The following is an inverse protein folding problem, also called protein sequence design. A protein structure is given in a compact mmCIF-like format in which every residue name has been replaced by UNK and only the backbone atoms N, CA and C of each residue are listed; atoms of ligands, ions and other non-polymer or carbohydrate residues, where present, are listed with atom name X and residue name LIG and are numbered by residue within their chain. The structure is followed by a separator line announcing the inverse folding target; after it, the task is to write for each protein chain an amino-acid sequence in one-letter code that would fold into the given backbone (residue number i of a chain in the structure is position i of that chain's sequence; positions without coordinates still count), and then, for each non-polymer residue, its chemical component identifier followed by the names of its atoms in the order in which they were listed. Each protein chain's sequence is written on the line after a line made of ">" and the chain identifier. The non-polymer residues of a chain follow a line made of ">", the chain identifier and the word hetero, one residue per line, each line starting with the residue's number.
data_IF_045895342641
#
_entry.id   IF_045895342641
#
_cell.length_a   1.000
_cell.length_b   1.000
_cell.length_c   1.000
_cell.angle_alpha   90.00
_cell.angle_beta   90.00
_cell.angle_gamma   90.00
#
_symmetry.space_group_name_H-M   'P 1'
#
loop_
_entity.id
_entity.type
_entity.pdbx_description
1 polymer ?
#
# COMPACT_ATOMS: atom_id res chain seq x y z
N UNK A 1 -24.26 -0.92 24.88
CA UNK A 1 -23.27 -1.88 25.51
C UNK A 1 -22.39 -1.89 25.39
N UNK A 2 -21.69 -1.76 27.28
CA UNK A 2 -20.35 -1.06 27.97
C UNK A 2 -19.62 -1.88 27.30
N UNK A 3 -18.20 -1.53 27.07
CA UNK A 3 -17.56 -2.07 26.49
C UNK A 3 -16.42 -2.54 27.84
N UNK A 4 -16.46 -4.02 28.15
CA UNK A 4 -15.67 -4.35 29.17
C UNK A 4 -14.38 -4.95 28.75
N UNK A 5 -13.63 -4.51 28.78
CA UNK A 5 -11.97 -5.08 28.56
C UNK A 5 -10.82 -3.90 28.58
N UNK A 6 -10.16 -3.72 29.83
CA UNK A 6 -10.08 -2.38 30.15
C UNK A 6 -8.36 -1.64 29.50
N UNK A 7 -8.43 -2.04 27.84
CA UNK A 7 -7.48 -1.48 26.76
C UNK A 7 -8.34 -0.35 26.01
N UNK A 8 -7.27 0.52 25.40
CA UNK A 8 -7.07 1.51 24.51
C UNK A 8 -8.27 0.98 23.47
N UNK A 9 -8.79 1.64 23.52
CA UNK A 9 -10.56 1.34 22.29
C UNK A 9 -9.32 1.26 20.61
N UNK A 10 -9.17 0.36 20.16
CA UNK A 10 -8.56 0.08 18.77
C UNK A 10 -8.62 1.18 17.78
N UNK A 11 -9.24 2.02 17.81
CA UNK A 11 -10.08 2.84 16.88
C UNK A 11 -9.65 4.21 17.61
N UNK A 12 -9.16 4.02 18.73
CA UNK A 12 -8.70 5.43 19.29
C UNK A 12 -8.10 6.46 18.64
N UNK A 13 -8.33 7.81 18.97
CA UNK A 13 -6.90 8.80 18.08
C UNK A 13 -5.75 8.76 18.95
N UNK A 14 -5.64 7.75 20.16
CA UNK A 14 -4.32 8.18 20.82
C UNK A 14 -3.13 6.98 20.00
N UNK A 15 -4.20 6.27 19.28
CA UNK A 15 -3.51 5.54 17.98
C UNK A 15 -2.13 6.25 17.35
N UNK A 16 -3.22 7.34 17.02
CA UNK A 16 -2.68 7.92 15.62
C UNK A 16 -1.78 9.10 15.66
N UNK A 17 -2.27 9.90 17.03
CA UNK A 17 -1.75 11.31 17.41
C UNK A 17 0.23 11.18 18.02
N UNK A 18 0.38 10.12 18.38
CA UNK A 18 1.89 9.73 18.30
C UNK A 18 2.73 9.86 17.39
N UNK A 19 2.27 9.09 16.22
CA UNK A 19 3.04 9.42 14.77
C UNK A 19 3.05 10.51 14.48
N UNK A 20 2.18 11.27 14.58
CA UNK A 20 1.94 13.04 13.93
C UNK A 20 3.15 13.56 14.73
N UNK A 21 2.73 13.25 15.90
CA UNK A 21 3.81 14.33 16.90
C UNK A 21 5.44 13.68 16.62
N UNK A 22 5.79 12.56 16.27
CA UNK A 22 6.92 12.27 16.00
C UNK A 22 7.14 13.10 14.44
N UNK A 23 6.32 13.20 13.63
CA UNK A 23 6.51 13.56 12.16
C UNK A 23 6.40 15.09 11.89
N UNK A 24 5.96 15.73 13.77
CA UNK A 24 6.01 17.27 13.19
C UNK A 24 7.33 17.66 14.12
N UNK A 25 7.85 16.48 14.68
CA UNK A 25 9.23 16.81 15.68
C UNK A 25 10.62 17.15 14.66
N UNK A 26 11.74 17.43 15.13
CA UNK A 26 13.31 17.61 14.46
C UNK A 26 13.34 16.63 14.42
N UNK A 27 13.33 15.48 14.55
CA UNK A 27 13.65 14.03 14.92
C UNK A 27 13.26 13.58 13.54
N UNK A 28 11.88 13.75 13.13
CA UNK A 28 11.66 13.20 11.51
C UNK A 28 12.23 14.10 10.32
N UNK A 29 13.33 14.80 10.85
CA UNK A 29 13.77 15.71 9.86
C UNK A 29 13.70 15.15 8.37
N UNK A 30 14.48 13.67 8.46
CA UNK A 30 14.53 12.76 7.68
C UNK A 30 13.48 12.07 6.91
N UNK A 31 12.33 12.10 7.63
CA UNK A 31 11.20 11.85 7.22
C UNK A 31 10.41 12.19 5.76
N UNK A 32 10.46 11.77 4.82
CA UNK A 32 10.03 13.14 3.63
C UNK A 32 9.37 12.28 2.02
N UNK A 33 8.04 12.60 2.07
CA UNK A 33 7.63 11.56 0.76
C UNK A 33 7.14 10.01 1.22
N UNK A 34 7.20 10.04 2.69
CA UNK A 34 6.35 8.56 2.83
C UNK A 34 5.00 8.58 2.95
N UNK A 35 4.53 7.23 3.05
CA UNK A 35 2.97 6.89 3.16
C UNK A 35 3.03 6.51 4.27
N UNK A 36 2.26 6.25 5.64
CA UNK A 36 2.00 5.52 6.49
C UNK A 36 0.78 4.95 6.61
N UNK A 37 0.35 3.87 7.06
CA UNK A 37 -1.05 3.59 8.01
C UNK A 37 -1.02 3.46 8.85
N UNK A 38 -1.67 3.37 9.80
CA UNK A 38 -1.51 3.75 11.52
C UNK A 38 -3.15 3.34 12.46
N UNK A 39 -2.88 2.82 12.89
CA UNK A 39 -4.11 2.60 14.01
C UNK A 39 -4.06 1.20 14.88
N UNK A 40 -4.64 1.11 15.74
CA UNK A 40 -4.49 -0.01 17.10
C UNK A 40 -3.18 -0.43 17.37
N UNK A 41 -1.94 0.59 17.51
CA UNK A 41 -1.23 0.50 18.12
C UNK A 41 -0.09 -0.19 17.13
N UNK A 42 -0.49 0.18 15.32
CA UNK A 42 0.67 -0.49 14.57
C UNK A 42 0.84 0.79 13.72
N UNK A 43 2.04 0.78 13.25
CA UNK A 43 2.44 1.61 11.71
C UNK A 43 3.35 1.21 10.50
N UNK A 44 2.65 1.35 10.27
CA UNK A 44 3.18 0.61 8.65
C UNK A 44 3.84 1.79 7.69
N UNK A 45 4.97 1.29 7.55
CA UNK A 45 5.32 2.25 6.02
C UNK A 45 5.00 1.14 4.37
N UNK A 46 4.06 2.63 3.66
CA UNK A 46 3.84 2.29 2.65
C UNK A 46 4.65 2.09 1.02
N UNK A 47 4.91 0.79 0.64
CA UNK A 47 5.78 1.15 -0.45
C UNK A 47 5.09 1.86 -2.04
N UNK A 48 6.48 2.34 -2.76
CA UNK A 48 5.46 2.75 -3.91
C UNK A 48 5.18 1.94 -4.72
N UNK A 49 4.41 2.08 -5.55
CA UNK A 49 4.22 1.44 -6.82
C UNK A 49 5.22 1.11 -7.43
N UNK A 50 5.27 -0.16 -7.91
CA UNK A 50 6.67 -0.57 -8.82
C UNK A 50 6.39 -0.79 -9.83
N UNK A 51 7.08 -0.47 -11.21
CA UNK A 51 6.57 -0.87 -12.65
C UNK A 51 6.97 -2.89 -12.55
N UNK A 52 5.75 -2.99 -12.83
CA UNK A 52 5.22 -4.59 -12.90
C UNK A 52 6.30 -5.19 -14.17
N UNK A 53 5.70 -4.89 -15.33
CA UNK A 53 6.25 -4.72 -16.59
C UNK A 53 6.47 -3.98 -17.64
N UNK A 54 7.20 -4.51 -18.20
CA UNK A 54 7.61 -3.34 -19.96
C UNK A 54 7.93 -3.68 -20.96
N UNK A 55 7.15 -3.09 -22.01
CA UNK A 55 7.04 -3.97 -23.37
C UNK A 55 7.01 -2.96 -24.16
N UNK A 56 8.10 -3.31 -25.15
CA UNK A 56 8.88 -2.28 -26.26
C UNK A 56 8.27 -2.53 -27.41
N UNK A 57 7.79 -2.09 -28.24
CA UNK A 57 7.25 -2.34 -29.86
C UNK A 57 8.94 -1.84 -30.44
N UNK A 58 8.72 -2.81 -31.55
CA UNK A 58 10.11 -2.43 -32.33
C UNK A 58 9.52 -1.70 -34.06
N UNK A 59 8.45 -1.22 -33.88
CA UNK A 59 7.67 -0.93 -34.66
C UNK A 59 7.36 1.08 -34.06
N UNK A 60 7.20 2.19 -34.98
CA UNK A 60 6.64 3.09 -34.53
C UNK A 60 5.75 3.41 -33.59
N UNK A 61 4.46 2.16 -33.53
CA UNK A 61 3.70 2.33 -32.76
C UNK A 61 3.08 0.24 -32.54
N UNK A 62 3.11 0.76 -31.18
CA UNK A 62 2.40 -1.07 -31.29
C UNK A 62 0.87 -1.38 -31.91
N UNK A 63 0.79 -2.79 -32.77
CA UNK A 63 -0.15 -3.12 -33.28
C UNK A 63 -1.41 -3.37 -32.10
N UNK A 64 -2.54 -3.85 -32.39
CA UNK A 64 -3.37 -4.94 -31.21
C UNK A 64 -3.07 -6.17 -31.42
N UNK A 65 -2.50 -6.92 -32.94
CA UNK A 65 -2.26 -8.17 -32.14
C UNK A 65 -0.79 -8.49 -31.64
N UNK A 66 -0.07 -7.61 -31.76
CA UNK A 66 1.14 -7.27 -30.43
C UNK A 66 0.86 -7.00 -29.44
N UNK A 67 0.30 -5.88 -29.11
CA UNK A 67 -0.74 -6.03 -27.64
C UNK A 67 -0.91 -7.10 -26.78
N UNK A 68 -2.03 -7.89 -27.97
CA UNK A 68 -2.94 -8.92 -27.57
C UNK A 68 -1.81 -9.91 -27.37
N UNK A 69 -0.36 -10.20 -27.91
CA UNK A 69 0.22 -11.69 -28.18
C UNK A 69 1.51 -11.26 -26.86
N UNK A 70 1.29 -9.54 -26.30
CA UNK A 70 2.05 -9.27 -24.79
C UNK A 70 1.27 -9.52 -23.65
N UNK A 71 0.26 -9.03 -23.79
CA UNK A 71 -0.68 -8.72 -22.59
C UNK A 71 -1.50 -9.55 -22.14
N UNK A 72 -1.93 -10.52 -23.24
CA UNK A 72 -3.06 -11.22 -22.44
C UNK A 72 -2.22 -12.47 -22.25
N UNK A 73 -1.34 -13.14 -22.50
CA UNK A 73 -0.28 -14.13 -21.60
C UNK A 73 0.62 -13.81 -20.35
N UNK A 74 0.57 -12.09 -20.12
CA UNK A 74 1.14 -11.60 -18.91
C UNK A 74 0.32 -11.94 -18.18
N UNK A 75 -1.07 -11.47 -18.40
CA UNK A 75 -2.38 -11.51 -17.53
C UNK A 75 -2.76 -12.74 -17.36
N UNK A 76 -2.75 -13.91 -18.31
CA UNK A 76 -2.88 -15.30 -17.60
C UNK A 76 -2.03 -16.18 -16.57
N UNK A 77 -1.04 -15.06 -16.65
CA UNK A 77 -0.21 -15.95 -15.47
C UNK A 77 0.15 -15.03 -13.90
N UNK A 78 -1.03 -13.85 -13.99
CA UNK A 78 -0.70 -13.51 -12.99
C UNK A 78 -2.15 -13.89 -12.03
N UNK A 79 -2.15 -14.10 -10.53
CA UNK A 79 -2.76 -14.60 -9.85
C UNK A 79 -4.12 -13.96 -9.93
N UNK A 80 -5.59 -14.40 -9.91
CA UNK A 80 -6.49 -14.24 -9.61
C UNK A 80 -6.74 -12.92 -8.60
N UNK A 81 -7.46 -11.80 -9.05
CA UNK A 81 -7.54 -10.52 -7.88
C UNK A 81 -6.27 -9.89 -7.84
N UNK A 82 -5.12 -10.16 -8.43
CA UNK A 82 -4.02 -9.22 -8.35
C UNK A 82 -4.12 -7.75 -8.97
N UNK A 83 -4.68 -6.84 -8.28
CA UNK A 83 -4.82 -5.91 -9.01
C UNK A 83 -3.51 -4.56 -8.51
N UNK A 84 -3.83 -3.38 -9.11
CA UNK A 84 -2.90 -2.49 -8.84
C UNK A 84 -3.47 -1.81 -6.96
N UNK A 85 -4.65 -2.47 -6.60
CA UNK A 85 -4.72 -1.70 -5.11
C UNK A 85 -3.94 -2.60 -4.03
N UNK A 86 -3.48 -2.27 -3.07
CA UNK A 86 -2.59 -3.19 -1.77
C UNK A 86 -3.54 -3.53 -1.19
N UNK A 87 -4.55 -4.20 -1.51
CA UNK A 87 -5.21 -4.70 -0.27
C UNK A 87 -4.88 -5.46 0.86
N UNK A 88 -3.83 -6.11 0.97
CA UNK A 88 -2.89 -5.99 2.01
C UNK A 88 -3.21 -5.35 3.30
N UNK A 89 -3.40 -4.16 2.66
CA UNK A 89 -3.37 -3.27 3.82
C UNK A 89 -4.48 -3.18 4.41
N UNK A 90 -5.44 -3.42 4.55
CA UNK A 90 -7.32 -3.64 4.87
C UNK A 90 -6.95 -4.95 6.05
N UNK A 91 -6.11 -5.95 5.56
CA UNK A 91 -5.48 -6.61 6.76
C UNK A 91 -4.62 -6.77 7.61
N UNK A 92 -4.20 -5.23 7.79
CA UNK A 92 -2.78 -4.95 8.90
C UNK A 92 -3.61 -4.73 10.51
N UNK A 93 -3.13 -5.56 11.48
CA UNK A 93 -3.65 -5.68 12.64
C UNK A 93 -2.30 -5.67 13.76
N UNK A 94 -2.21 -5.04 14.67
CA UNK A 94 -1.39 -5.30 15.70
C UNK A 94 -1.24 -6.66 16.33
N UNK A 95 -0.31 -7.78 16.29
CA UNK A 95 -1.17 -9.12 17.04
C UNK A 95 -1.32 -9.08 18.39
#
# INVERSE_FOLDING_TARGET
>A
AEGNGGGLDPLAPEHVAPLVGYLASPAAAGVNGQLFVVHGGMVAVVERPRVAAKFDTEQDAFTYDELDALLTPHYAKRPAGETFAAAEVLGLRHG
#
